data_IF_167104497450
#
_entry.id   IF_167104497450
#
_cell.length_a   1.000
_cell.length_b   1.000
_cell.length_c   1.000
_cell.angle_alpha   90.00
_cell.angle_beta   90.00
_cell.angle_gamma   90.00
#
_symmetry.space_group_name_H-M   'P 1'
#
loop_
_entity.id
_entity.type
_entity.pdbx_description
1 polymer ?
#
# COMPACT_ATOMS: atom_id res chain seq x y z
N UNK A 1 -2.13 -57.77 -23.97
CA UNK A 1 -2.37 -57.75 -22.61
C UNK A 1 -1.46 -56.52 -22.42
N UNK A 2 -1.72 -55.10 -22.18
CA UNK A 2 -1.11 -54.38 -22.06
C UNK A 2 -1.40 -53.34 -20.74
N UNK A 3 -0.63 -53.91 -19.38
CA UNK A 3 -0.78 -53.12 -18.14
C UNK A 3 -0.79 -51.35 -18.01
N UNK A 4 -1.54 -50.82 -18.43
CA UNK A 4 -1.47 -49.12 -18.26
C UNK A 4 -1.14 -49.19 -16.66
N UNK A 5 -0.22 -48.67 -16.66
CA UNK A 5 0.38 -47.73 -15.40
C UNK A 5 -0.56 -46.53 -14.62
N UNK A 6 -1.32 -46.57 -14.37
CA UNK A 6 -1.76 -45.22 -13.64
C UNK A 6 -0.70 -44.68 -12.97
N UNK A 7 -0.34 -43.53 -13.40
CA UNK A 7 0.57 -42.65 -12.34
C UNK A 7 -0.46 -42.02 -11.64
N UNK A 8 -0.06 -42.44 -9.85
CA UNK A 8 -0.97 -41.21 -9.46
C UNK A 8 -0.02 -40.10 -8.84
N UNK A 9 -0.03 -39.27 -9.82
CA UNK A 9 0.36 -38.02 -9.44
C UNK A 9 -0.41 -37.22 -7.71
N UNK A 10 0.70 -37.43 -6.74
CA UNK A 10 0.51 -37.18 -5.74
C UNK A 10 -0.13 -35.93 -5.64
N UNK A 11 -1.53 -35.29 -5.08
CA UNK A 11 -2.57 -34.69 -4.62
C UNK A 11 -1.19 -33.28 -3.49
N UNK A 12 -1.34 -32.37 -4.45
CA UNK A 12 -0.42 -31.38 -3.07
C UNK A 12 -1.22 -31.19 -2.19
N UNK A 13 -0.81 -30.91 -0.79
CA UNK A 13 -1.43 -30.84 0.11
C UNK A 13 -2.41 -29.59 -0.17
N UNK A 14 -3.29 -29.29 0.52
CA UNK A 14 -4.15 -27.81 -0.05
C UNK A 14 -4.35 -27.25 1.65
N UNK A 15 -3.22 -26.01 1.22
CA UNK A 15 -2.94 -25.49 2.51
C UNK A 15 -4.25 -24.55 3.11
N UNK A 16 -4.83 -24.02 3.94
CA UNK A 16 -5.48 -23.13 4.42
C UNK A 16 -5.44 -22.28 4.98
N UNK A 17 -6.12 -21.05 5.01
CA UNK A 17 -5.67 -19.68 5.85
C UNK A 17 -5.97 -19.79 6.99
N UNK A 18 -5.29 -19.54 8.31
CA UNK A 18 -5.61 -19.77 9.56
C UNK A 18 -6.93 -18.69 9.96
N UNK A 19 -6.87 -17.26 9.23
CA UNK A 19 -7.87 -16.55 9.21
C UNK A 19 -9.12 -16.53 8.74
N UNK A 20 -9.28 -16.66 7.39
CA UNK A 20 -10.47 -17.29 6.96
C UNK A 20 -10.88 -18.40 6.28
N UNK A 21 -10.15 -19.46 6.88
CA UNK A 21 -10.47 -21.10 6.76
C UNK A 21 -10.64 -21.04 5.18
N UNK A 22 -10.10 -20.66 4.21
CA UNK A 22 -10.32 -20.74 2.62
C UNK A 22 -8.98 -21.13 2.21
N UNK A 23 -9.22 -22.29 1.17
CA UNK A 23 -7.70 -22.71 0.73
C UNK A 23 -6.76 -21.10 -0.42
N UNK A 24 -5.59 -21.49 0.03
CA UNK A 24 -4.70 -20.54 -0.48
C UNK A 24 -3.64 -20.85 -1.26
N UNK A 25 -3.97 -20.24 -2.44
CA UNK A 25 -2.55 -20.46 -3.70
C UNK A 25 -1.61 -20.10 -3.39
N UNK A 26 -1.37 -18.65 -2.95
CA UNK A 26 -0.18 -17.54 -2.56
C UNK A 26 -0.80 -17.56 -1.26
N UNK A 27 0.44 -18.03 -0.18
CA UNK A 27 0.18 -17.85 1.28
C UNK A 27 1.94 -17.42 1.90
N UNK A 28 1.47 -16.54 2.75
CA UNK A 28 2.34 -15.97 3.61
C UNK A 28 2.73 -17.15 4.73
N UNK A 29 3.74 -17.37 5.64
CA UNK A 29 3.77 -18.47 6.47
C UNK A 29 4.30 -17.47 7.88
N UNK A 30 3.89 -17.63 8.75
CA UNK A 30 4.32 -16.69 10.02
C UNK A 30 5.97 -17.46 10.71
N UNK A 31 6.72 -17.36 11.23
CA UNK A 31 7.53 -17.65 11.22
C UNK A 31 7.80 -18.33 13.09
N UNK A 32 6.47 -17.83 13.93
CA UNK A 32 6.80 -18.21 15.19
C UNK A 32 5.73 -19.50 15.28
N UNK A 33 4.69 -19.39 14.29
CA UNK A 33 3.29 -20.16 14.92
C UNK A 33 3.44 -21.64 13.83
N UNK A 34 4.17 -21.18 12.36
CA UNK A 34 3.97 -22.07 11.33
C UNK A 34 2.51 -22.08 10.44
N UNK A 35 1.69 -21.21 10.94
CA UNK A 35 0.27 -21.01 9.99
C UNK A 35 0.51 -20.23 9.12
N UNK A 36 -0.27 -20.54 7.79
CA UNK A 36 -0.61 -20.21 6.49
C UNK A 36 -1.37 -19.03 6.60
N UNK A 37 -1.45 -17.63 5.83
CA UNK A 37 -1.64 -17.00 5.90
C UNK A 37 -2.30 -16.37 4.34
N UNK A 38 -3.57 -15.74 3.77
CA UNK A 38 -3.21 -15.01 2.59
C UNK A 38 -2.59 -13.69 3.18
N UNK A 39 -1.69 -12.95 1.76
CA UNK A 39 -1.62 -11.55 2.13
C UNK A 39 -2.39 -10.57 2.73
N UNK A 40 -3.63 -10.39 2.23
CA UNK A 40 -4.94 -9.71 2.62
C UNK A 40 -5.24 -9.91 4.21
N UNK A 41 -5.29 -11.51 4.38
CA UNK A 41 -5.32 -11.53 5.46
C UNK A 41 -4.81 -11.28 6.76
N UNK A 42 -3.63 -11.71 6.24
CA UNK A 42 -2.13 -10.90 7.59
C UNK A 42 -2.01 -9.53 7.92
N UNK A 43 -1.71 -8.44 6.82
CA UNK A 43 -2.86 -6.93 7.04
C UNK A 43 -3.75 -6.84 7.84
N UNK A 44 -4.78 -7.46 7.43
CA UNK A 44 -6.71 -7.29 8.47
C UNK A 44 -6.07 -7.73 9.86
N UNK A 45 -5.34 -8.92 9.75
CA UNK A 45 -5.06 -8.85 11.44
C UNK A 45 -4.01 -8.38 11.82
N UNK A 46 -3.07 -7.85 10.94
CA UNK A 46 -2.04 -7.32 12.04
C UNK A 46 -2.53 -6.04 12.15
N UNK A 47 -3.75 -5.50 12.18
CA UNK A 47 -4.47 -4.06 11.97
C UNK A 47 -5.58 -4.36 12.90
N UNK A 48 -6.10 -5.78 13.20
CA UNK A 48 -6.82 -6.06 14.78
C UNK A 48 -5.72 -6.27 15.98
N UNK A 49 -6.04 -5.32 16.67
CA UNK A 49 -5.52 -5.20 18.05
C UNK A 49 -5.31 -6.33 19.06
N UNK A 50 -5.70 -7.63 18.30
CA UNK A 50 -5.58 -8.86 19.04
C UNK A 50 -4.77 -9.89 17.94
N UNK A 51 -4.20 -9.21 16.56
CA UNK A 51 -3.25 -10.21 16.16
C UNK A 51 -1.51 -9.92 16.78
N UNK A 52 -1.41 -9.93 18.00
CA UNK A 52 -0.53 -10.87 18.81
C UNK A 52 -0.59 -12.09 18.57
N UNK A 53 0.68 -12.70 17.54
CA UNK A 53 0.88 -13.86 17.31
C UNK A 53 0.58 -15.03 18.80
N UNK A 54 -0.32 -15.48 19.01
CA UNK A 54 -1.03 -16.48 20.12
C UNK A 54 0.05 -16.90 21.29
N UNK A 55 1.06 -16.37 21.13
CA UNK A 55 2.51 -17.22 21.52
C UNK A 55 3.46 -16.75 22.57
N UNK A 56 2.65 -15.11 22.74
CA UNK A 56 3.30 -14.62 24.12
C UNK A 56 2.78 -14.79 25.64
N UNK A 57 1.38 -15.61 25.55
CA UNK A 57 1.09 -15.75 26.98
C UNK A 57 1.16 -16.86 27.81
N UNK A 58 2.26 -17.49 27.79
CA UNK A 58 2.15 -19.21 28.25
C UNK A 58 3.72 -19.87 28.60
N UNK A 59 4.54 -18.80 29.11
CA UNK A 59 6.17 -19.35 29.09
C UNK A 59 6.49 -19.00 30.16
N UNK A 60 6.20 -18.64 31.14
CA UNK A 60 6.88 -17.91 32.41
C UNK A 60 6.48 -18.62 34.17
N UNK A 61 5.41 -19.55 33.74
CA UNK A 61 4.90 -20.25 35.02
C UNK A 61 5.04 -21.57 35.87
N UNK A 62 6.09 -22.28 34.99
CA UNK A 62 6.46 -23.73 35.91
C UNK A 62 7.80 -23.69 36.20
N UNK A 63 8.41 -23.24 36.72
CA UNK A 63 9.56 -23.74 37.48
C UNK A 63 9.95 -23.69 38.92
N UNK A 64 8.84 -23.77 39.72
CA UNK A 64 8.55 -23.86 41.27
C UNK A 64 8.07 -25.23 41.95
N UNK A 65 8.84 -25.93 41.81
CA UNK A 65 8.67 -27.13 42.85
C UNK A 65 9.58 -28.24 42.69
N UNK A 66 10.38 -28.10 43.02
CA UNK A 66 11.83 -28.99 43.82
C UNK A 66 12.54 -28.45 44.80
N UNK A 67 13.06 -28.10 45.52
CA UNK A 67 13.77 -27.84 46.93
C UNK A 67 13.51 -29.09 48.01
N UNK A 68 14.17 -29.83 47.40
CA UNK A 68 14.00 -31.07 48.61
C UNK A 68 15.20 -31.06 49.50
N UNK A 69 14.92 -30.90 51.14
CA UNK A 69 15.32 -31.15 52.13
C UNK A 69 16.88 -31.90 52.12
N UNK A 70 17.70 -30.90 51.89
CA UNK A 70 19.18 -30.99 52.62
C UNK A 70 19.72 -30.25 54.13
N UNK A 71 18.87 -30.72 54.67
CA UNK A 71 19.23 -29.81 56.31
C UNK A 71 21.08 -30.08 56.30
N UNK A 72 21.68 -29.01 55.93
CA UNK A 72 22.89 -28.18 56.21
C UNK A 72 22.51 -27.29 57.96
N UNK A 73 23.30 -27.67 58.65
CA UNK A 73 23.20 -27.18 59.92
C UNK A 73 24.74 -25.58 59.46
N UNK A 74 24.23 -24.88 58.84
CA UNK A 74 24.76 -23.29 59.27
C UNK A 74 24.00 -22.83 59.21
N UNK A 75 24.48 -21.82 60.38
CA UNK A 75 23.66 -20.76 60.79
C UNK A 75 23.65 -19.46 59.54
N UNK A 76 24.77 -19.85 59.28
CA UNK A 76 25.33 -18.66 57.61
C UNK A 76 24.47 -18.73 56.46
N UNK A 77 23.83 -20.18 56.52
CA UNK A 77 22.93 -20.48 55.49
C UNK A 77 21.70 -20.04 55.58
N UNK A 78 21.26 -19.75 56.98
CA UNK A 78 19.79 -19.63 56.88
C UNK A 78 19.94 -18.30 56.47
N UNK A 79 21.23 -17.45 57.76
CA UNK A 79 21.07 -15.52 57.31
C UNK A 79 21.06 -15.28 55.58
N UNK A 80 21.62 -16.12 55.07
CA UNK A 80 22.31 -15.61 53.72
C UNK A 80 20.53 -16.21 53.04
N UNK A 81 19.73 -17.19 53.33
CA UNK A 81 18.23 -17.32 52.32
C UNK A 81 17.39 -16.47 53.43
N UNK A 82 17.34 -16.20 53.84
CA UNK A 82 16.88 -14.62 54.73
C UNK A 82 17.09 -13.38 53.87
N UNK A 83 18.43 -12.90 53.66
CA UNK A 83 18.61 -12.19 53.20
C UNK A 83 18.36 -12.13 51.06
N UNK A 84 18.45 -13.22 51.01
CA UNK A 84 18.00 -13.64 49.36
C UNK A 84 16.31 -13.60 49.46
N UNK A 85 15.46 -14.01 50.29
CA UNK A 85 13.99 -13.66 50.44
C UNK A 85 14.17 -11.99 50.50
N UNK A 86 14.57 -11.43 51.40
CA UNK A 86 14.11 -9.75 51.43
C UNK A 86 14.54 -8.83 50.12
N UNK A 87 16.04 -9.76 49.21
CA UNK A 87 16.10 -9.02 48.71
C UNK A 87 15.27 -9.64 46.66
N UNK A 88 15.00 -10.77 46.78
CA UNK A 88 13.51 -10.96 45.73
C UNK A 88 12.70 -9.81 45.96
N UNK A 89 11.80 -10.07 47.47
CA UNK A 89 10.86 -8.90 47.73
C UNK A 89 10.99 -7.53 47.29
N UNK A 90 12.05 -7.34 47.33
CA UNK A 90 12.92 -5.61 47.34
C UNK A 90 12.62 -5.42 45.70
N UNK A 91 12.87 -6.78 45.14
CA UNK A 91 13.44 -6.39 43.51
C UNK A 91 11.61 -6.54 43.22
N UNK A 92 10.99 -7.34 43.37
CA UNK A 92 9.61 -7.35 42.68
C UNK A 92 8.63 -6.09 43.53
N UNK A 93 9.26 -5.48 44.36
CA UNK A 93 8.52 -4.48 44.56
C UNK A 93 8.61 -2.92 43.86
N UNK A 94 10.37 -2.88 43.53
CA UNK A 94 11.17 -1.75 42.39
C UNK A 94 10.32 -2.42 41.24
N UNK A 95 10.27 -3.38 40.79
CA UNK A 95 9.94 -3.94 39.10
C UNK A 95 8.05 -3.33 39.23
N UNK A 96 7.31 -3.37 39.94
CA UNK A 96 6.30 -2.70 40.09
C UNK A 96 5.77 -1.40 39.95
N UNK A 97 6.97 -0.34 40.78
CA UNK A 97 7.31 0.92 41.22
C UNK A 97 7.18 1.47 39.65
N UNK A 98 8.43 0.22 38.94
CA UNK A 98 8.79 0.65 37.59
C UNK A 98 7.68 0.71 36.23
N UNK A 99 6.62 -0.25 36.74
CA UNK A 99 5.68 -0.17 35.42
C UNK A 99 4.58 1.05 35.86
N UNK A 100 4.14 0.92 37.27
CA UNK A 100 3.47 2.15 37.35
C UNK A 100 4.19 3.36 36.95
N UNK A 101 5.22 4.05 37.41
CA UNK A 101 5.80 4.51 36.66
C UNK A 101 6.13 5.36 34.58
N UNK A 102 6.05 3.72 34.12
CA UNK A 102 6.07 3.42 32.92
C UNK A 102 4.17 4.25 32.39
N UNK A 103 3.82 3.13 33.08
CA UNK A 103 2.32 3.58 32.84
C UNK A 103 1.89 5.22 33.09
N UNK A 104 2.15 6.13 34.08
CA UNK A 104 2.55 7.45 34.45
C UNK A 104 3.03 8.28 32.97
N UNK A 105 3.99 7.42 32.67
CA UNK A 105 4.72 8.34 31.51
C UNK A 105 4.93 7.51 30.24
N UNK A 106 4.24 7.08 30.26
CA UNK A 106 3.49 6.84 28.63
C UNK A 106 3.06 8.09 27.99
N UNK A 107 4.05 8.75 27.11
CA UNK A 107 3.88 9.73 26.31
C UNK A 107 2.62 9.06 25.89
N UNK A 108 1.68 10.82 26.15
CA UNK A 108 -0.20 10.30 25.23
C UNK A 108 -0.03 10.32 23.72
N UNK A 109 -0.19 9.25 23.42
CA UNK A 109 0.28 9.07 21.70
C UNK A 109 -0.65 10.22 21.57
N UNK A 110 -0.50 11.35 20.75
CA UNK A 110 -1.18 12.23 20.44
C UNK A 110 -2.06 11.32 19.24
N UNK A 111 -3.08 11.35 19.46
CA UNK A 111 -4.01 9.92 18.02
C UNK A 111 -3.22 11.22 16.83
N UNK A 112 -3.12 10.06 15.51
CA UNK A 112 -2.82 11.36 14.53
C UNK A 112 -4.23 12.24 14.13
N UNK A 113 -5.13 12.33 14.57
CA UNK A 113 -6.41 12.97 14.05
C UNK A 113 -5.86 14.24 15.16
N UNK A 114 -5.49 14.53 16.59
CA UNK A 114 -5.18 15.65 17.12
C UNK A 114 -3.85 16.50 17.15
N UNK A 115 -2.86 15.51 16.39
CA UNK A 115 -1.68 15.94 15.57
C UNK A 115 -2.04 16.90 14.33
N UNK A 116 -2.74 16.17 13.58
CA UNK A 116 -3.60 16.79 12.20
C UNK A 116 -4.24 18.23 12.65
N UNK A 117 -5.49 18.37 13.96
CA UNK A 117 -5.67 19.50 14.06
C UNK A 117 -4.79 20.18 15.01
N UNK A 118 -3.80 20.48 15.37
CA UNK A 118 -2.95 21.16 16.04
C UNK A 118 -2.07 21.38 14.54
N UNK A 119 -1.91 20.86 13.67
CA UNK A 119 -1.16 21.51 12.62
C UNK A 119 -2.25 22.08 11.65
N UNK A 120 -3.78 22.28 11.57
CA UNK A 120 -4.99 22.64 11.06
C UNK A 120 -4.55 24.16 11.82
N UNK A 121 -5.03 24.14 13.08
CA UNK A 121 -5.00 25.15 14.03
C UNK A 121 -3.52 26.30 14.00
N UNK A 122 -2.54 25.62 13.80
CA UNK A 122 -1.47 26.83 13.98
C UNK A 122 -0.88 27.48 12.49
N UNK A 123 -1.34 26.18 11.32
CA UNK A 123 -1.54 26.95 10.15
C UNK A 123 -2.79 27.66 10.22
N UNK A 124 -3.65 27.64 10.56
CA UNK A 124 -5.14 29.15 10.55
C UNK A 124 -4.08 30.45 11.29
N UNK A 125 -3.41 30.36 12.22
CA UNK A 125 -3.71 30.70 13.53
C UNK A 125 -2.11 31.94 12.11
N UNK A 126 -1.45 31.29 11.79
CA UNK A 126 0.04 32.39 11.13
C UNK A 126 -0.85 32.90 10.15
N UNK A 127 -1.73 32.42 9.28
CA UNK A 127 -2.19 32.99 7.93
C UNK A 127 -3.00 34.58 8.76
N UNK A 128 -3.60 34.15 9.69
CA UNK A 128 -4.71 35.30 10.44
C UNK A 128 -3.76 36.16 10.78
N UNK A 129 -2.76 36.07 11.45
CA UNK A 129 -1.96 36.88 11.93
C UNK A 129 -0.71 37.73 10.66
N UNK A 130 -0.37 37.15 9.39
CA UNK A 130 0.08 37.48 8.07
C UNK A 130 -1.10 38.52 7.95
N UNK A 131 -2.44 38.47 7.84
CA UNK A 131 -3.33 39.16 7.14
C UNK A 131 -3.37 40.97 8.22
N UNK A 132 -3.56 40.46 9.50
CA UNK A 132 -3.82 41.66 10.19
C UNK A 132 -2.03 42.64 10.56
N UNK A 133 -0.84 41.83 9.88
CA UNK A 133 0.42 42.56 9.94
C UNK A 133 0.15 43.40 8.44
N UNK A 134 -0.36 42.82 7.10
CA UNK A 134 -0.73 43.33 6.47
C UNK A 134 -1.57 44.83 6.72
N UNK A 135 -2.89 44.61 7.35
CA UNK A 135 -3.78 46.09 7.46
C UNK A 135 -3.15 46.82 8.30
N UNK A 136 -1.92 46.83 9.32
CA UNK A 136 -1.53 47.75 10.14
C UNK A 136 -0.57 48.42 9.36
N UNK A 137 0.04 47.82 8.01
CA UNK A 137 1.28 48.35 7.28
C UNK A 137 0.32 49.75 6.17
N UNK A 138 -0.75 50.24 5.90
CA UNK A 138 -1.27 51.41 5.24
C UNK A 138 -0.95 52.29 5.92
N UNK A 139 -0.18 53.19 6.01
CA UNK A 139 0.62 54.41 6.52
C UNK A 139 2.38 54.35 6.26
N UNK A 140 2.08 54.75 5.28
CA UNK A 140 3.17 55.75 4.59
C UNK A 140 3.35 55.74 3.27
N UNK A 141 2.99 57.01 2.36
CA UNK A 141 3.88 57.11 1.13
C UNK A 141 5.18 57.68 0.89
N UNK A 142 6.09 55.96 0.20
CA UNK A 142 6.39 55.92 -1.31
C UNK A 142 6.98 54.64 -1.50
N UNK A 143 7.04 54.79 -2.76
CA UNK A 143 7.35 54.18 -3.61
C UNK A 143 7.51 52.46 -3.39
N UNK A 144 6.54 51.87 -3.58
CA UNK A 144 6.73 50.31 -3.28
C UNK A 144 6.61 49.54 -4.95
N UNK A 145 7.82 49.09 -4.88
CA UNK A 145 8.70 48.51 -5.64
C UNK A 145 8.03 47.33 -5.79
N UNK A 146 7.43 46.57 -7.02
CA UNK A 146 6.91 45.12 -7.02
C UNK A 146 7.63 44.39 -6.39
N UNK A 147 7.94 43.70 -5.15
CA UNK A 147 8.64 42.21 -5.05
C UNK A 147 8.31 41.15 -5.79
N UNK A 148 8.73 41.19 -7.00
CA UNK A 148 9.12 39.92 -7.87
C UNK A 148 10.18 39.12 -6.72
N UNK A 149 8.86 37.62 -6.50
CA UNK A 149 9.26 36.81 -5.57
C UNK A 149 10.70 36.06 -6.35
N UNK A 150 11.95 36.15 -6.01
CA UNK A 150 13.23 35.53 -6.14
C UNK A 150 13.26 33.82 -6.03
N UNK A 151 12.14 33.58 -5.91
CA UNK A 151 12.21 32.08 -5.79
C UNK A 151 12.41 31.93 -7.68
N UNK A 152 13.98 31.48 -8.11
CA UNK A 152 14.05 30.93 -9.15
C UNK A 152 13.19 30.13 -9.24
N UNK A 153 11.76 29.98 -10.28
CA UNK A 153 11.20 28.83 -11.04
C UNK A 153 12.54 27.98 -11.27
N UNK A 154 12.17 26.52 -10.63
CA UNK A 154 12.67 25.59 -11.44
C UNK A 154 12.47 25.56 -12.53
N UNK A 155 13.01 25.68 -14.01
CA UNK A 155 12.34 26.49 -15.19
C UNK A 155 12.44 25.25 -15.89
N UNK A 156 10.70 24.71 -15.37
CA UNK A 156 10.33 23.93 -16.17
C UNK A 156 10.39 24.05 -17.80
N UNK A 157 11.49 23.32 -18.01
CA UNK A 157 11.76 23.40 -19.63
C UNK A 157 10.66 23.36 -20.42
N UNK A 158 9.95 24.31 -20.68
CA UNK A 158 8.71 24.61 -21.36
C UNK A 158 8.90 23.27 -22.72
N UNK A 159 8.23 22.57 -22.33
CA UNK A 159 7.67 21.79 -23.66
C UNK A 159 7.33 22.40 -24.51
N UNK A 160 8.38 22.83 -25.93
CA UNK A 160 7.20 23.54 -26.60
C UNK A 160 6.39 22.09 -27.39
N UNK A 161 5.68 22.55 -27.60
CA UNK A 161 4.73 21.26 -28.22
C UNK A 161 4.05 21.89 -29.50
N UNK A 162 4.98 22.46 -30.36
CA UNK A 162 4.57 23.06 -31.60
C UNK A 162 3.47 22.25 -31.78
N UNK A 163 2.34 22.67 -32.62
CA UNK A 163 1.62 22.06 -33.50
C UNK A 163 2.20 22.01 -34.94
N UNK A 164 1.94 20.67 -36.06
CA UNK A 164 2.41 20.37 -36.58
C UNK A 164 2.44 21.23 -37.92
N UNK A 165 1.36 22.42 -37.56
CA UNK A 165 0.66 23.03 -38.57
C UNK A 165 1.39 24.70 -39.15
N UNK A 166 2.62 25.18 -38.37
CA UNK A 166 3.17 25.98 -38.19
C UNK A 166 4.29 26.26 -39.05
N UNK A 167 5.19 24.89 -38.80
CA UNK A 167 6.74 24.99 -38.90
C UNK A 167 7.19 24.56 -40.49
N UNK A 168 7.92 24.95 -41.38
CA UNK A 168 7.68 25.15 -42.41
C UNK A 168 9.18 23.63 -42.92
N UNK A 169 10.13 24.14 -41.19
CA UNK A 169 11.11 23.16 -41.89
C UNK A 169 11.67 21.96 -41.41
N UNK A 170 10.64 21.44 -40.12
CA UNK A 170 10.73 20.31 -39.18
C UNK A 170 9.45 19.79 -39.73
N UNK A 171 9.77 18.41 -40.16
CA UNK A 171 8.79 17.58 -40.22
C UNK A 171 8.49 16.51 -38.98
N UNK A 172 7.63 16.67 -38.58
CA UNK A 172 7.20 15.94 -37.27
C UNK A 172 6.56 14.52 -38.15
N UNK A 173 6.63 13.36 -36.91
CA UNK A 173 6.14 11.88 -37.38
C UNK A 173 4.45 11.89 -36.50
N UNK A 174 3.81 11.76 -37.88
CA UNK A 174 1.75 11.42 -37.09
C UNK A 174 2.28 10.54 -36.04
N UNK A 175 1.47 11.29 -35.05
CA UNK A 175 1.25 10.26 -33.71
C UNK A 175 -0.35 9.35 -34.01
N UNK A 176 0.02 8.40 -33.66
CA UNK A 176 -1.05 7.20 -33.93
C UNK A 176 -1.60 6.95 -32.35
N UNK A 177 -2.68 6.42 -31.75
CA UNK A 177 -3.66 5.95 -30.88
C UNK A 177 -4.07 5.25 -31.00
N UNK A 178 -3.68 3.66 -30.22
CA UNK A 178 -4.23 2.58 -30.53
C UNK A 178 -5.51 2.16 -28.97
N UNK A 179 -6.66 1.82 -30.03
CA UNK A 179 -7.54 1.50 -29.47
C UNK A 179 -8.04 -0.09 -28.84
N UNK A 180 -8.21 -0.52 -27.94
CA UNK A 180 -8.72 -2.25 -27.56
C UNK A 180 -10.72 -1.63 -27.65
N UNK A 181 -10.41 -2.94 -28.69
CA UNK A 181 -12.20 -3.37 -29.58
C UNK A 181 -12.05 -4.51 -28.74
N UNK A 182 -13.15 -4.69 -27.36
CA UNK A 182 -13.55 -6.43 -27.06
C UNK A 182 -15.05 -6.72 -27.20
N UNK A 183 -15.30 -7.71 -26.73
CA UNK A 183 -16.70 -8.77 -26.98
C UNK A 183 -17.00 -8.18 -28.29
N UNK A 184 -15.75 -8.59 -29.36
CA UNK A 184 -15.99 -8.65 -30.56
C UNK A 184 -16.97 -10.47 -30.62
N UNK A 185 -17.62 -10.78 -32.10
CA UNK A 185 -17.79 -12.42 -32.19
C UNK A 185 -16.20 -13.28 -32.44
N UNK A 186 -15.99 -14.11 -31.89
CA UNK A 186 -14.77 -15.11 -31.99
C UNK A 186 -14.36 -15.50 -33.44
N UNK A 187 -15.58 -15.64 -34.42
CA UNK A 187 -15.14 -15.65 -35.95
C UNK A 187 -14.51 -14.20 -36.69
N UNK A 188 -14.76 -13.62 -35.82
CA UNK A 188 -14.27 -11.81 -36.44
C UNK A 188 -12.89 -11.66 -37.20
N UNK A 189 -12.59 -11.81 -38.56
CA UNK A 189 -11.18 -11.21 -38.54
C UNK A 189 -10.70 -9.50 -38.87
N UNK A 190 -9.45 -9.73 -38.67
CA UNK A 190 -8.93 -8.17 -38.30
C UNK A 190 -9.34 -7.12 -40.36
N UNK A 191 -9.47 -7.98 -41.02
CA UNK A 191 -9.77 -7.38 -42.60
C UNK A 191 -11.19 -6.64 -42.35
N UNK A 192 -11.93 -7.97 -41.90
CA UNK A 192 -13.75 -7.21 -41.73
C UNK A 192 -13.73 -5.79 -40.69
N UNK A 193 -13.32 -5.71 -39.85
CA UNK A 193 -13.28 -4.74 -38.93
C UNK A 193 -12.41 -3.54 -39.65
N UNK A 194 -10.89 -4.04 -40.44
CA UNK A 194 -10.86 -2.98 -41.44
C UNK A 194 -11.80 -2.25 -42.52
N UNK A 195 -12.38 -3.06 -43.17
CA UNK A 195 -12.95 -2.64 -44.29
C UNK A 195 -14.01 -1.77 -43.96
N UNK A 196 -15.08 -1.82 -42.40
CA UNK A 196 -15.62 -0.98 -41.41
C UNK A 196 -15.01 0.39 -41.07
N UNK A 197 -13.90 0.14 -40.57
CA UNK A 197 -13.50 1.36 -40.02
C UNK A 197 -12.94 2.11 -41.49
N UNK A 198 -12.04 1.93 -42.67
CA UNK A 198 -11.71 2.49 -43.51
C UNK A 198 -12.36 3.47 -44.24
N UNK A 199 -13.73 3.43 -44.20
CA UNK A 199 -14.95 4.47 -44.18
C UNK A 199 -14.74 5.65 -43.61
N UNK A 200 -14.25 5.35 -42.85
CA UNK A 200 -14.21 6.67 -41.68
C UNK A 200 -12.42 6.92 -41.59
N UNK A 201 -11.98 6.05 -41.72
CA UNK A 201 -10.19 6.27 -41.30
C UNK A 201 -9.75 5.44 -42.35
N UNK A 202 -8.70 6.44 -43.31
CA UNK A 202 -8.23 5.70 -44.64
C UNK A 202 -6.94 4.88 -44.29
N UNK A 203 -5.95 4.72 -42.59
CA UNK A 203 -4.62 4.48 -42.38
C UNK A 203 -5.01 3.52 -41.26
N UNK A 204 -6.01 3.14 -41.14
CA UNK A 204 -6.49 2.21 -39.75
C UNK A 204 -5.77 0.83 -39.94
N UNK A 205 -4.87 0.75 -38.78
CA UNK A 205 -4.51 -0.54 -38.61
C UNK A 205 -4.97 -1.34 -37.52
N UNK A 206 -5.66 -2.91 -38.06
CA UNK A 206 -5.92 -3.33 -36.83
C UNK A 206 -5.50 -4.90 -36.81
N UNK A 207 -4.92 -5.32 -35.53
CA UNK A 207 -4.06 -6.57 -34.81
C UNK A 207 -4.48 -7.42 -34.18
N UNK A 208 -4.54 -8.54 -34.49
CA UNK A 208 -5.23 -9.85 -33.03
C UNK A 208 -5.07 -9.51 -31.94
N UNK A 209 -5.57 -9.02 -30.92
CA UNK A 209 -5.06 -9.03 -29.69
C UNK A 209 -5.42 -10.54 -28.81
N UNK A 210 -4.97 -11.18 -27.62
CA UNK A 210 -4.98 -12.07 -27.19
C UNK A 210 -5.89 -12.07 -25.87
N UNK A 211 -7.04 -12.58 -26.60
CA UNK A 211 -8.32 -12.44 -25.49
C UNK A 211 -7.93 -13.40 -24.35
N UNK A 212 -8.87 -13.21 -23.23
CA UNK A 212 -8.52 -13.89 -21.87
C UNK A 212 -9.36 -14.93 -22.17
N UNK A 213 -10.39 -14.70 -23.11
CA UNK A 213 -11.66 -16.10 -23.68
C UNK A 213 -11.95 -15.92 -25.08
N UNK A 214 -10.67 -16.78 -25.76
CA UNK A 214 -10.95 -16.47 -26.77
C UNK A 214 -11.94 -17.43 -27.90
N UNK A 215 -12.36 -18.35 -26.82
CA UNK A 215 -13.56 -19.02 -27.32
C UNK A 215 -14.92 -18.48 -27.06
N UNK A 216 -15.17 -17.20 -26.22
CA UNK A 216 -16.74 -16.48 -26.07
C UNK A 216 -16.12 -15.54 -26.49
N UNK A 217 -15.20 -15.00 -27.31
CA UNK A 217 -15.03 -13.37 -27.65
C UNK A 217 -13.43 -13.37 -28.11
N UNK A 218 -13.32 -12.17 -29.61
CA UNK A 218 -12.21 -12.11 -30.05
C UNK A 218 -12.19 -10.55 -28.86
N UNK A 219 -10.68 -10.22 -29.36
CA UNK A 219 -9.88 -8.78 -28.74
C UNK A 219 -9.27 -8.38 -30.11
N UNK A 220 -9.48 -6.84 -30.32
CA UNK A 220 -8.56 -6.71 -30.94
C UNK A 220 -7.97 -5.18 -31.08
N UNK A 221 -6.78 -4.95 -31.08
CA UNK A 221 -5.65 -3.76 -31.29
C UNK A 221 -6.42 -2.69 -32.73
N UNK A 222 -6.73 -1.57 -32.64
CA UNK A 222 -7.37 -0.86 -33.43
C UNK A 222 -6.11 0.34 -33.44
N UNK A 223 -5.53 0.78 -34.55
CA UNK A 223 -4.60 2.02 -34.15
C UNK A 223 -4.96 2.80 -35.14
N UNK A 224 -5.10 4.19 -34.96
CA UNK A 224 -5.21 4.69 -35.48
C UNK A 224 -4.76 6.54 -35.74
N UNK A 225 -4.88 7.16 -36.68
CA UNK A 225 -4.02 8.51 -35.65
C UNK A 225 -4.97 9.23 -35.20
N UNK A 226 -3.97 10.07 -34.09
CA UNK A 226 -4.57 11.02 -33.09
C UNK A 226 -5.30 11.88 -33.63
N UNK A 227 -5.66 12.57 -34.59
CA UNK A 227 -6.10 14.07 -35.25
C UNK A 227 -7.85 13.20 -34.89
N UNK A 228 -7.65 11.68 -35.53
CA UNK A 228 -9.44 11.38 -35.56
C UNK A 228 -9.71 10.59 -34.49
N UNK A 229 -9.37 10.55 -33.05
CA UNK A 229 -9.55 10.33 -32.28
C UNK A 229 -10.68 10.45 -31.27
N UNK A 230 -11.02 11.82 -31.50
CA UNK A 230 -12.33 12.65 -31.04
C UNK A 230 -13.19 12.09 -31.48
N UNK A 231 -13.14 11.97 -33.36
CA UNK A 231 -14.29 11.36 -34.29
C UNK A 231 -14.48 9.79 -33.87
N UNK A 232 -13.61 8.99 -33.25
CA UNK A 232 -13.48 7.84 -33.12
C UNK A 232 -14.51 7.49 -31.73
N UNK A 233 -14.23 8.71 -31.17
CA UNK A 233 -14.75 8.27 -29.37
C UNK A 233 -16.09 9.56 -29.08
N UNK A 234 -17.02 9.96 -30.04
CA UNK A 234 -18.19 10.81 -29.99
C UNK A 234 -18.83 9.38 -29.70
N UNK A 235 -19.25 9.14 -28.54
CA UNK A 235 -20.73 8.03 -28.64
C UNK A 235 -21.70 9.06 -29.56
N UNK A 236 -22.12 7.96 -30.50
CA UNK A 236 -23.37 8.43 -31.09
C UNK A 236 -24.34 8.52 -30.34
N UNK A 237 -24.80 9.87 -29.38
CA UNK A 237 -25.80 10.48 -28.60
C UNK A 237 -27.05 9.96 -29.65
N UNK A 238 -27.75 9.17 -29.92
CA UNK A 238 -28.76 9.39 -30.39
C UNK A 238 -29.76 9.65 -28.82
#
# INVERSE_FOLDING_TARGET
MASGGESTLGALPKIVCEYCKKTVVNHVKCKKCNDYFHPRCMVQSSQAKSAVCRHDDESEDELQQQEDDHQIENGDAMRYIAENKLLRRLVKELESKCEILNHQNKPKMFSNRGVNAAISKAQSSNKMKEILDLENKEGDDDGWEKVVNRRMPRKSRKFVVGGNEENTGVTTIAKYTSLHVTRLNPSTEPDDLKKILMANFPEVTCEKHQSKHPELYASMKVTIKQEHFAKAWKRYGN
#
